data_IF_290702899061
#
_entry.id   IF_290702899061
#
_cell.length_a   1.000
_cell.length_b   1.000
_cell.length_c   1.000
_cell.angle_alpha   90.00
_cell.angle_beta   90.00
_cell.angle_gamma   90.00
#
_symmetry.space_group_name_H-M   'P 1'
#
loop_
_entity.id
_entity.type
_entity.pdbx_description
1 polymer ?
#
# COMPACT_ATOMS: atom_id res chain seq x y z
N UNK A 1 -31.33 -60.07 23.65
CA UNK A 1 -30.37 -58.69 24.38
C UNK A 1 -29.28 -58.25 23.95
N UNK A 2 -28.62 -59.70 23.74
CA UNK A 2 -27.05 -59.90 23.80
C UNK A 2 -26.66 -59.94 21.77
N UNK A 3 -27.43 -60.32 21.11
CA UNK A 3 -27.48 -60.72 19.41
C UNK A 3 -27.21 -59.50 18.67
N UNK A 4 -27.95 -58.31 18.78
CA UNK A 4 -28.08 -57.65 17.77
C UNK A 4 -26.78 -56.35 18.58
N UNK A 5 -26.31 -56.02 19.85
CA UNK A 5 -25.24 -55.34 19.60
C UNK A 5 -24.05 -55.98 18.99
N UNK A 6 -23.68 -57.13 18.85
CA UNK A 6 -22.61 -57.83 18.17
C UNK A 6 -22.90 -58.02 16.61
N UNK A 7 -23.83 -56.98 16.35
CA UNK A 7 -24.21 -56.68 14.34
C UNK A 7 -24.26 -55.45 14.21
N UNK A 8 -24.34 -54.44 15.15
CA UNK A 8 -24.10 -53.02 14.93
C UNK A 8 -22.67 -53.20 15.39
N UNK A 9 -22.14 -53.47 16.16
CA UNK A 9 -20.33 -53.40 16.08
C UNK A 9 -19.69 -53.83 15.22
N UNK A 10 -20.42 -54.92 14.07
CA UNK A 10 -19.31 -55.72 13.19
C UNK A 10 -20.20 -54.64 11.24
N UNK A 11 -20.67 -53.69 11.21
CA UNK A 11 -20.98 -53.32 10.32
C UNK A 11 -20.56 -51.41 9.92
N UNK A 12 -19.85 -51.12 11.10
CA UNK A 12 -19.42 -49.60 11.36
C UNK A 12 -17.58 -49.31 10.98
N UNK A 13 -16.61 -50.80 10.88
CA UNK A 13 -15.29 -50.23 10.57
C UNK A 13 -14.87 -51.13 9.51
N UNK A 14 -15.14 -50.99 8.47
CA UNK A 14 -14.31 -50.82 7.18
C UNK A 14 -13.06 -51.24 8.08
N UNK A 15 -12.42 -52.04 7.82
CA UNK A 15 -10.51 -51.96 8.46
C UNK A 15 -9.85 -51.44 6.79
N UNK A 16 -9.73 -50.35 7.07
CA UNK A 16 -9.32 -49.25 5.77
C UNK A 16 -7.73 -49.91 5.67
N UNK A 17 -7.68 -50.55 3.92
CA UNK A 17 -6.78 -51.19 3.78
C UNK A 17 -5.40 -50.18 3.71
N UNK A 18 -4.55 -51.00 3.80
CA UNK A 18 -2.96 -50.17 4.26
C UNK A 18 -2.58 -49.47 2.80
N UNK A 19 -3.13 -49.60 1.93
CA UNK A 19 -3.37 -48.98 1.06
C UNK A 19 -3.88 -47.74 0.28
N UNK A 20 -5.07 -47.98 0.93
CA UNK A 20 -6.01 -46.08 1.89
C UNK A 20 -5.46 -45.71 2.83
N UNK A 21 -4.88 -46.11 4.43
CA UNK A 21 -3.67 -45.49 4.94
C UNK A 21 -2.85 -44.64 4.45
N UNK A 22 -1.91 -44.84 3.64
CA UNK A 22 -0.74 -44.31 2.86
C UNK A 22 -1.14 -43.00 1.38
N UNK A 23 -2.55 -43.59 0.90
CA UNK A 23 -3.49 -42.48 -0.02
C UNK A 23 -3.92 -41.16 1.24
N UNK A 24 -4.58 -41.99 2.39
CA UNK A 24 -4.94 -40.86 3.96
C UNK A 24 -4.20 -39.87 4.30
N UNK A 25 -3.04 -40.68 4.43
CA UNK A 25 -1.62 -39.72 5.03
C UNK A 25 -1.02 -39.01 4.12
N UNK A 26 -0.79 -39.35 2.73
CA UNK A 26 -0.25 -38.52 1.51
C UNK A 26 -1.24 -37.10 1.27
N UNK A 27 -2.06 -37.19 1.72
CA UNK A 27 -3.71 -36.14 1.16
C UNK A 27 -3.43 -35.68 2.36
N UNK A 28 -3.31 -35.63 3.58
CA UNK A 28 -3.48 -35.04 4.93
C UNK A 28 -2.17 -34.71 4.91
N UNK A 29 -0.76 -34.49 4.14
CA UNK A 29 -0.08 -34.21 4.55
C UNK A 29 0.00 -33.11 3.35
N UNK A 30 -0.46 -33.20 2.08
CA UNK A 30 -0.63 -32.06 0.99
C UNK A 30 -1.34 -31.14 1.81
N UNK A 31 -2.56 -31.35 2.03
CA UNK A 31 -3.75 -30.42 2.79
C UNK A 31 -2.48 -29.77 3.95
N UNK A 32 -1.88 -30.07 4.78
CA UNK A 32 -1.08 -29.64 5.77
C UNK A 32 -0.54 -28.45 4.86
N UNK A 33 0.31 -29.00 4.07
CA UNK A 33 1.57 -28.13 3.00
C UNK A 33 0.56 -26.91 2.75
N UNK A 34 -0.43 -27.36 1.91
CA UNK A 34 -1.57 -26.09 1.48
C UNK A 34 -2.05 -25.37 2.23
N UNK A 35 -2.59 -25.72 3.36
CA UNK A 35 -2.72 -24.86 4.48
C UNK A 35 -1.64 -23.93 5.28
N UNK A 36 -0.46 -24.63 4.75
CA UNK A 36 0.74 -23.53 5.24
C UNK A 36 0.50 -23.97 6.99
N UNK A 37 0.55 -24.68 7.52
CA UNK A 37 0.62 -25.38 8.33
C UNK A 37 2.17 -25.75 8.76
N UNK A 38 2.83 -26.58 8.06
CA UNK A 38 3.92 -27.10 7.72
C UNK A 38 5.03 -25.49 8.02
N UNK A 39 4.55 -24.30 7.70
CA UNK A 39 5.06 -23.30 7.25
C UNK A 39 4.81 -22.27 8.61
N UNK A 40 4.15 -22.50 9.04
CA UNK A 40 3.68 -22.04 10.63
C UNK A 40 4.36 -22.18 11.52
N UNK A 41 4.35 -23.56 11.59
CA UNK A 41 5.29 -24.26 12.47
C UNK A 41 6.96 -24.72 12.48
N UNK A 42 7.41 -23.65 11.29
CA UNK A 42 9.01 -23.44 11.03
C UNK A 42 8.91 -21.87 10.66
N UNK A 43 8.18 -21.07 11.20
CA UNK A 43 7.99 -19.44 11.45
C UNK A 43 9.17 -19.28 12.65
N UNK A 44 9.91 -17.98 12.59
CA UNK A 44 10.91 -17.89 13.38
C UNK A 44 10.36 -16.59 14.51
N UNK A 45 10.59 -16.73 15.47
CA UNK A 45 9.87 -15.28 16.54
C UNK A 45 10.13 -13.97 15.77
N UNK A 46 8.79 -13.17 16.02
CA UNK A 46 9.23 -11.82 15.52
C UNK A 46 10.16 -11.00 16.21
N UNK A 47 10.52 -11.58 17.47
CA UNK A 47 11.46 -10.57 18.68
C UNK A 47 12.62 -11.16 18.05
N UNK A 48 13.28 -12.24 16.62
CA UNK A 48 14.12 -12.08 16.41
C UNK A 48 14.24 -11.47 15.00
N UNK A 49 13.37 -10.60 14.78
CA UNK A 49 13.47 -9.80 13.43
C UNK A 49 14.54 -9.15 13.15
N UNK A 50 15.02 -9.10 11.86
CA UNK A 50 15.94 -9.12 11.24
C UNK A 50 16.09 -9.14 9.36
N UNK A 51 15.99 -7.72 8.96
CA UNK A 51 15.48 -7.74 7.79
C UNK A 51 17.07 -7.85 7.06
N UNK A 52 17.53 -8.54 6.17
CA UNK A 52 18.67 -8.51 4.94
C UNK A 52 18.89 -7.25 4.19
N UNK A 53 20.40 -6.89 4.40
CA UNK A 53 20.80 -6.03 3.85
C UNK A 53 21.20 -6.57 2.33
N UNK A 54 20.76 -5.75 1.09
CA UNK A 54 21.36 -6.08 -0.30
C UNK A 54 22.00 -4.90 -0.59
N UNK A 55 23.27 -4.60 -1.56
CA UNK A 55 23.51 -3.72 -1.85
C UNK A 55 23.40 -3.67 -3.15
N UNK A 56 23.91 -2.44 -4.21
CA UNK A 56 23.90 -2.53 -5.65
C UNK A 56 22.53 -2.82 -6.33
N UNK A 57 21.41 -2.66 -5.66
CA UNK A 57 20.01 -2.66 -6.51
C UNK A 57 19.85 -1.57 -7.09
N UNK A 58 20.98 -1.10 -7.51
CA UNK A 58 20.66 0.35 -8.80
C UNK A 58 19.84 -0.42 -10.28
N UNK A 59 19.63 -1.91 -10.73
CA UNK A 59 18.74 -2.01 -11.02
C UNK A 59 17.59 -2.02 -11.15
N UNK A 60 17.28 -2.26 -9.02
CA UNK A 60 15.63 -2.69 -8.97
C UNK A 60 15.09 -1.27 -8.70
N UNK A 61 15.86 -0.02 -8.75
CA UNK A 61 15.57 1.48 -8.89
C UNK A 61 14.92 1.32 -10.13
N UNK A 62 13.58 1.60 -10.20
CA UNK A 62 12.87 1.92 -11.50
C UNK A 62 12.96 3.20 -11.98
N UNK A 63 13.50 3.09 -13.12
CA UNK A 63 14.30 4.50 -13.67
C UNK A 63 12.47 5.49 -13.92
N UNK A 64 12.53 6.74 -14.15
CA UNK A 64 11.87 7.75 -14.04
C UNK A 64 11.22 7.69 -15.71
N UNK A 65 10.43 7.48 -16.55
CA UNK A 65 10.38 8.46 -17.75
C UNK A 65 9.98 9.33 -18.14
N UNK A 66 8.97 9.91 -17.10
CA UNK A 66 8.48 11.12 -17.22
C UNK A 66 8.43 11.73 -16.23
N UNK A 67 8.19 13.43 -15.73
CA UNK A 67 8.22 13.96 -14.88
C UNK A 67 7.22 14.99 -14.58
N UNK A 68 6.51 14.96 -13.46
CA UNK A 68 5.11 16.00 -13.28
C UNK A 68 6.29 17.49 -12.77
N UNK A 69 5.62 18.12 -13.33
CA UNK A 69 5.65 19.69 -13.53
C UNK A 69 5.40 20.62 -12.16
N UNK A 70 6.62 20.72 -11.54
CA UNK A 70 6.90 21.25 -10.27
C UNK A 70 5.85 22.39 -10.47
N UNK A 71 4.56 21.93 -9.53
CA UNK A 71 3.53 23.57 -9.04
C UNK A 71 3.72 24.28 -8.18
N UNK A 72 4.60 24.20 -7.26
CA UNK A 72 5.55 24.93 -5.93
C UNK A 72 5.94 25.90 -5.93
N UNK A 73 5.00 27.42 -5.76
CA UNK A 73 5.28 28.74 -6.03
C UNK A 73 6.50 29.36 -5.46
N UNK A 74 5.80 29.14 -3.80
CA UNK A 74 6.78 29.94 -2.79
C UNK A 74 7.43 28.84 -1.69
N UNK A 75 8.49 29.85 -1.55
CA UNK A 75 9.39 29.00 -0.56
C UNK A 75 9.18 29.34 1.06
N UNK A 76 7.92 30.13 1.13
CA UNK A 76 7.72 30.87 2.49
C UNK A 76 5.85 29.74 3.05
N UNK A 77 6.02 28.79 2.19
CA UNK A 77 4.47 27.73 2.01
C UNK A 77 5.15 26.85 2.64
N UNK A 78 4.06 26.02 3.82
CA UNK A 78 4.23 24.33 4.22
C UNK A 78 3.98 23.73 2.74
N UNK A 79 4.85 22.89 2.18
CA UNK A 79 4.62 22.53 1.03
C UNK A 79 3.85 20.81 1.37
N UNK A 80 2.93 20.39 0.86
CA UNK A 80 2.09 19.32 0.81
C UNK A 80 2.09 18.75 -0.40
N UNK A 81 2.64 17.42 -0.92
CA UNK A 81 2.76 16.66 -1.99
C UNK A 81 1.61 15.46 -1.94
N UNK A 82 0.73 15.94 -2.56
CA UNK A 82 0.05 14.16 -2.67
C UNK A 82 0.19 13.36 -3.79
N UNK A 83 0.75 11.81 -3.51
CA UNK A 83 1.03 11.12 -4.33
C UNK A 83 0.27 9.74 -4.34
N UNK A 84 -0.96 10.10 -5.33
CA UNK A 84 -1.19 9.14 -5.78
C UNK A 84 -0.80 7.86 -6.67
N UNK A 85 -0.76 6.49 -6.31
CA UNK A 85 -0.43 5.43 -6.58
C UNK A 85 -1.88 5.41 -7.75
N UNK A 86 -1.08 4.85 -9.10
CA UNK A 86 -2.51 4.56 -9.93
C UNK A 86 -1.70 3.57 -11.03
N UNK A 87 -2.77 2.61 -11.31
CA UNK A 87 -2.58 1.52 -12.26
C UNK A 87 -2.49 2.61 -13.85
N UNK A 88 -1.50 2.06 -14.70
CA UNK A 88 -1.65 2.98 -15.66
C UNK A 88 -2.93 2.39 -16.68
N UNK A 89 -3.42 1.46 -16.63
CA UNK A 89 -4.97 1.71 -16.83
C UNK A 89 -6.36 2.12 -16.17
N UNK A 90 -6.06 2.92 -15.11
CA UNK A 90 -6.67 3.67 -14.86
C UNK A 90 -7.14 5.22 -15.17
N UNK A 91 -6.70 5.50 -15.94
CA UNK A 91 -7.13 6.85 -17.06
C UNK A 91 -8.45 7.52 -16.27
N UNK A 92 -9.61 6.82 -16.74
CA UNK A 92 -10.75 7.14 -16.19
C UNK A 92 -10.70 7.52 -14.69
N UNK A 93 -9.86 7.27 -13.82
CA UNK A 93 -9.98 7.10 -12.32
C UNK A 93 -9.47 8.37 -12.20
N UNK A 94 -7.73 8.14 -12.94
CA UNK A 94 -6.76 9.60 -12.57
C UNK A 94 -8.18 10.72 -13.29
N UNK A 95 -8.39 10.61 -13.98
CA UNK A 95 -9.16 12.04 -14.54
C UNK A 95 -10.64 12.23 -13.23
N UNK A 96 -11.04 11.38 -12.34
CA UNK A 96 -12.42 11.74 -11.44
C UNK A 96 -11.48 12.23 -10.46
N UNK A 97 -10.27 11.66 -9.78
CA UNK A 97 -9.59 12.35 -8.96
C UNK A 97 -9.09 13.60 -9.59
N UNK A 98 -8.45 14.36 -10.81
CA UNK A 98 -8.20 15.64 -10.89
C UNK A 98 -9.93 16.17 -10.82
N UNK A 99 -10.89 15.88 -11.21
CA UNK A 99 -12.18 16.22 -11.23
C UNK A 99 -12.59 16.93 -9.98
N UNK A 100 -12.14 16.13 -8.90
CA UNK A 100 -12.81 16.26 -7.53
C UNK A 100 -11.63 16.65 -6.70
N UNK A 101 -11.06 16.20 -5.65
CA UNK A 101 -10.11 16.58 -4.72
C UNK A 101 -8.78 16.76 -4.88
N UNK A 102 -8.18 16.01 -6.46
CA UNK A 102 -6.95 15.96 -6.93
C UNK A 102 -6.17 16.71 -7.50
N UNK A 103 -7.00 18.19 -7.01
CA UNK A 103 -6.43 19.47 -7.87
C UNK A 103 -5.18 20.24 -7.11
N UNK A 104 -4.37 20.86 -7.82
CA UNK A 104 -3.65 21.88 -6.94
C UNK A 104 -4.20 23.07 -6.28
N UNK A 105 -4.17 22.85 -5.00
CA UNK A 105 -4.70 23.81 -3.96
C UNK A 105 -3.31 24.99 -3.12
N UNK A 106 -3.46 26.31 -3.02
CA UNK A 106 -2.93 27.05 -2.20
C UNK A 106 -4.29 27.57 -1.41
N UNK A 107 -4.25 26.96 -0.44
CA UNK A 107 -4.94 27.47 0.92
C UNK A 107 -4.29 28.11 2.23
N UNK A 108 -3.91 29.32 2.33
CA UNK A 108 -3.48 30.17 3.27
C UNK A 108 -2.07 29.83 3.44
N UNK A 109 -1.18 29.28 4.00
CA UNK A 109 -0.08 29.24 3.85
C UNK A 109 1.07 27.61 3.47
N UNK A 110 -0.82 26.67 2.94
CA UNK A 110 -0.19 25.66 2.26
C UNK A 110 -0.44 25.47 0.84
N UNK A 111 0.46 24.39 0.19
CA UNK A 111 0.36 24.67 -1.13
C UNK A 111 0.40 22.96 -1.01
N UNK A 112 -0.66 22.67 -1.70
CA UNK A 112 -1.15 21.26 -1.95
C UNK A 112 -0.72 20.98 -3.38
N UNK A 113 -0.28 20.01 -3.97
CA UNK A 113 0.42 19.26 -5.44
C UNK A 113 0.13 17.47 -5.10
N UNK A 114 -0.89 17.66 -5.75
CA UNK A 114 -1.19 16.01 -6.18
C UNK A 114 -0.37 15.86 -7.74
N UNK A 115 -0.01 14.57 -7.36
CA UNK A 115 1.13 14.00 -8.86
C UNK A 115 0.51 12.30 -8.67
N UNK A 116 0.41 11.90 -9.86
CA UNK A 116 0.19 10.49 -10.13
C UNK A 116 1.25 9.90 -10.57
N UNK A 117 1.75 8.46 -9.74
CA UNK A 117 2.34 7.61 -9.82
C UNK A 117 1.97 6.37 -10.79
N UNK A 118 2.60 6.01 -11.92
CA UNK A 118 2.39 4.98 -12.77
C UNK A 118 3.76 4.20 -13.30
N UNK A 119 3.02 2.69 -13.34
CA UNK A 119 3.99 2.13 -13.98
C UNK A 119 3.90 1.66 -15.36
N UNK A 120 4.79 0.36 -16.17
CA UNK A 120 4.81 0.48 -17.26
C UNK A 120 4.44 -0.14 -17.42
N UNK A 121 3.57 -0.35 -18.75
CA UNK A 121 2.55 -1.25 -19.32
C UNK A 121 3.37 -1.91 -21.05
N UNK A 122 3.34 -3.07 -21.20
CA UNK A 122 3.84 -3.67 -22.57
C UNK A 122 2.70 -3.45 -23.79
N UNK A 123 1.33 -2.88 -23.14
CA UNK A 123 0.26 -2.76 -24.02
C UNK A 123 0.76 -1.11 -24.54
N UNK A 124 1.02 -1.35 -26.17
CA UNK A 124 1.58 0.31 -26.64
C UNK A 124 0.39 1.21 -26.62
N UNK A 125 -0.74 0.61 -26.94
CA UNK A 125 -2.02 1.90 -26.67
C UNK A 125 -2.06 2.01 -25.37
N UNK A 126 -2.13 1.60 -24.65
CA UNK A 126 -2.31 2.19 -22.79
C UNK A 126 -0.58 3.27 -23.17
N UNK A 127 0.46 2.34 -23.07
CA UNK A 127 1.69 3.73 -23.05
C UNK A 127 1.61 4.82 -23.89
N UNK A 128 0.83 4.75 -24.90
CA UNK A 128 0.55 6.30 -25.40
C UNK A 128 -0.33 7.20 -24.82
N UNK A 129 -1.18 6.21 -24.31
CA UNK A 129 -2.53 7.05 -23.49
C UNK A 129 -1.95 7.41 -22.09
N UNK A 130 -0.80 7.37 -21.84
CA UNK A 130 -0.07 7.28 -20.49
C UNK A 130 0.73 8.92 -21.07
N UNK A 131 1.39 9.08 -22.16
CA UNK A 131 2.16 9.75 -22.99
C UNK A 131 1.70 10.94 -23.00
N UNK A 132 0.30 10.54 -23.68
CA UNK A 132 -0.63 11.96 -23.33
C UNK A 132 -0.99 12.45 -22.70
N UNK A 133 -1.27 11.70 -21.56
CA UNK A 133 -2.06 12.29 -20.15
C UNK A 133 -1.10 13.02 -20.15
N UNK A 134 0.48 12.29 -19.45
CA UNK A 134 1.10 13.22 -19.01
C UNK A 134 1.54 14.64 -19.43
N UNK A 135 1.52 14.63 -21.15
CA UNK A 135 1.60 15.57 -21.68
C UNK A 135 0.70 16.70 -21.71
N UNK A 136 -0.70 15.87 -21.50
CA UNK A 136 -1.95 17.51 -21.25
C UNK A 136 -1.72 17.87 -19.67
N UNK A 137 -1.34 16.85 -18.85
CA UNK A 137 -1.91 17.24 -17.56
C UNK A 137 -0.69 17.59 -16.73
N UNK A 138 0.64 17.42 -16.95
CA UNK A 138 1.48 17.59 -16.52
C UNK A 138 1.95 17.07 -14.83
N UNK A 139 1.07 16.13 -14.51
CA UNK A 139 0.97 15.51 -12.92
C UNK A 139 1.60 14.30 -13.29
N UNK A 140 1.84 13.40 -14.13
CA UNK A 140 2.20 12.01 -13.97
C UNK A 140 3.55 11.98 -13.98
N UNK A 141 4.25 11.23 -12.92
CA UNK A 141 5.32 10.26 -12.50
C UNK A 141 4.87 9.37 -13.44
N UNK A 142 5.98 8.74 -14.56
CA UNK A 142 5.86 7.44 -14.93
C UNK A 142 7.85 6.55 -14.39
N UNK A 143 7.01 5.34 -14.25
CA UNK A 143 8.25 4.33 -14.14
C UNK A 143 8.57 3.56 -15.21
N UNK A 144 9.80 3.22 -15.22
CA UNK A 144 10.06 1.65 -16.12
C UNK A 144 10.06 0.15 -15.60
N UNK A 145 9.16 0.35 -14.40
CA UNK A 145 8.62 -1.13 -14.09
C UNK A 145 7.63 -1.53 -14.22
N UNK A 146 7.36 -2.67 -14.34
CA UNK A 146 5.93 -3.44 -14.90
C UNK A 146 5.16 -3.09 -13.98
N UNK A 147 3.82 -2.65 -14.28
CA UNK A 147 2.74 -2.40 -13.55
C UNK A 147 2.03 -3.53 -12.93
N UNK A 148 2.20 -3.78 -11.79
CA UNK A 148 1.61 -5.49 -11.37
C UNK A 148 1.61 -5.35 -9.94
N UNK A 149 0.54 -5.50 -9.41
CA UNK A 149 0.21 -5.48 -7.73
C UNK A 149 1.34 -6.02 -6.79
N UNK A 150 2.47 -7.51 -8.01
CA UNK A 150 3.66 -7.49 -6.40
C UNK A 150 4.83 -6.49 -7.10
N UNK A 151 4.96 -5.49 -7.98
CA UNK A 151 5.35 -4.33 -8.30
C UNK A 151 4.91 -3.10 -8.13
N UNK A 152 3.98 -3.04 -6.63
CA UNK A 152 3.83 -1.89 -6.11
C UNK A 152 4.51 -1.38 -5.36
N UNK A 153 5.72 -2.18 -4.43
CA UNK A 153 6.79 -1.64 -3.99
C UNK A 153 7.61 -0.52 -4.99
N UNK A 154 7.65 -0.89 -6.14
CA UNK A 154 8.62 -0.14 -6.88
C UNK A 154 7.52 1.83 -7.37
N UNK A 155 6.32 1.78 -7.66
CA UNK A 155 5.83 2.74 -7.19
C UNK A 155 6.05 3.26 -5.96
N UNK A 156 5.91 2.80 -4.93
CA UNK A 156 6.43 3.16 -3.62
C UNK A 156 7.34 3.71 -3.37
N UNK A 157 8.60 3.00 -4.18
CA UNK A 157 10.30 3.20 -4.05
C UNK A 157 9.90 5.02 -4.99
N UNK A 158 9.61 4.87 -6.27
CA UNK A 158 9.26 6.28 -6.96
C UNK A 158 8.76 7.18 -6.00
N UNK A 159 7.55 7.17 -5.33
CA UNK A 159 6.99 7.99 -4.32
C UNK A 159 7.28 8.47 -3.60
N UNK A 160 8.41 8.10 -2.54
CA UNK A 160 9.25 8.25 -1.70
C UNK A 160 10.56 9.10 -2.40
N UNK A 161 11.06 8.37 -3.90
CA UNK A 161 12.27 9.01 -4.16
C UNK A 161 12.06 10.29 -4.80
N UNK A 162 11.15 10.72 -5.55
CA UNK A 162 10.77 11.99 -6.03
C UNK A 162 10.08 12.87 -5.07
N UNK A 163 9.17 12.38 -4.24
CA UNK A 163 8.72 13.06 -3.13
C UNK A 163 9.75 13.45 -2.58
N UNK A 164 10.74 13.00 -1.44
CA UNK A 164 11.55 13.85 -1.11
C UNK A 164 12.68 14.64 -1.81
N UNK A 165 12.80 14.20 -3.17
CA UNK A 165 14.02 14.95 -4.07
C UNK A 165 13.58 15.36 -5.57
N UNK A 166 12.33 16.07 -5.26
CA UNK A 166 11.64 15.72 -6.84
C UNK A 166 12.14 17.26 -7.92
N UNK A 167 12.31 16.86 -9.33
CA UNK A 167 13.31 17.37 -10.24
C UNK A 167 12.70 18.87 -10.26
N UNK A 168 13.60 19.56 -10.78
CA UNK A 168 13.12 20.97 -10.71
C UNK A 168 12.17 21.57 -9.60
N UNK A 169 11.82 21.10 -8.69
CA UNK A 169 11.09 21.23 -7.98
C UNK A 169 11.84 21.61 -6.21
N UNK A 170 11.63 22.56 -5.16
CA UNK A 170 11.25 22.63 -3.79
C UNK A 170 11.28 20.93 -2.86
N UNK A 171 11.55 20.58 -2.47
CA UNK A 171 11.14 19.27 -1.93
C UNK A 171 10.33 19.73 -1.11
N UNK A 172 9.13 19.08 -0.28
CA UNK A 172 7.94 19.50 0.34
C UNK A 172 8.40 18.69 1.64
N UNK A 173 7.48 19.72 2.98
CA UNK A 173 7.51 19.59 4.09
C UNK A 173 6.90 17.61 4.46
N UNK A 174 5.96 17.44 3.59
CA UNK A 174 5.22 16.43 3.67
C UNK A 174 4.83 15.75 2.70
N UNK A 175 4.46 14.48 2.68
CA UNK A 175 4.34 13.54 1.50
C UNK A 175 3.10 12.59 1.98
N UNK A 176 1.85 12.96 1.40
CA UNK A 176 0.77 11.97 1.44
C UNK A 176 0.64 11.15 0.40
N UNK A 177 0.70 9.69 0.43
CA UNK A 177 0.83 8.38 -0.27
C UNK A 177 -0.38 8.58 0.02
N UNK A 178 -1.38 7.68 -1.39
CA UNK A 178 -2.53 7.37 -1.45
C UNK A 178 -3.02 6.38 -2.74
N UNK A 179 -3.79 5.51 -2.94
CA UNK A 179 -3.98 4.77 -3.93
C UNK A 179 -5.16 5.68 -4.60
N UNK A 180 -5.45 5.31 -5.87
CA UNK A 180 -6.77 5.66 -6.79
C UNK A 180 -8.13 5.66 -6.76
N UNK A 181 -8.51 4.80 -5.78
CA UNK A 181 -9.80 4.59 -5.09
C UNK A 181 -10.10 5.26 -3.69
N UNK A 182 -9.25 5.99 -3.47
CA UNK A 182 -9.52 6.93 -1.89
C UNK A 182 -10.19 8.22 -2.34
N UNK A 183 -11.06 8.73 -1.40
CA UNK A 183 -11.78 9.69 -1.60
C UNK A 183 -10.98 10.50 -0.47
N UNK A 184 -10.98 12.09 -0.38
CA UNK A 184 -9.42 12.68 0.42
C UNK A 184 -10.43 14.08 0.51
N UNK A 185 -10.82 14.55 2.30
CA UNK A 185 -11.09 15.45 2.46
C UNK A 185 -9.78 17.06 2.20
N UNK A 186 -9.58 17.36 1.31
CA UNK A 186 -8.58 18.45 1.40
C UNK A 186 -8.09 19.11 2.51
N UNK A 187 -9.63 20.24 2.87
CA UNK A 187 -9.34 20.81 4.07
C UNK A 187 -9.12 20.22 5.18
N UNK A 188 -9.25 18.98 6.06
CA UNK A 188 -8.82 18.24 6.72
C UNK A 188 -7.75 18.01 6.69
N UNK A 189 -6.81 17.70 5.91
CA UNK A 189 -5.89 17.10 5.19
C UNK A 189 -4.89 18.29 5.54
N UNK A 190 -5.21 19.08 5.06
CA UNK A 190 -4.77 20.57 5.25
C UNK A 190 -4.38 21.30 6.85
N UNK A 191 -5.14 21.07 7.67
CA UNK A 191 -5.42 21.21 9.17
C UNK A 191 -4.47 20.04 9.37
N UNK A 192 -4.98 18.85 8.98
CA UNK A 192 -3.42 18.17 9.58
C UNK A 192 -2.42 18.43 9.82
N UNK A 193 -1.98 18.72 8.02
CA UNK A 193 -0.55 19.25 7.80
C UNK A 193 -0.41 19.89 9.02
N UNK A 194 -0.66 21.15 9.08
CA UNK A 194 -0.40 22.23 10.20
C UNK A 194 0.10 21.66 11.67
N UNK A 195 -1.24 20.94 12.10
CA UNK A 195 -0.63 20.26 13.11
C UNK A 195 0.33 19.90 13.54
N UNK A 196 1.65 19.38 12.03
CA UNK A 196 2.46 18.67 12.38
C UNK A 196 3.96 19.44 11.88
N UNK A 197 5.36 18.73 12.51
CA UNK A 197 6.08 19.37 11.99
C UNK A 197 7.27 18.56 11.03
N UNK A 198 8.11 18.96 10.19
CA UNK A 198 8.54 18.49 9.16
C UNK A 198 9.73 17.36 9.62
N UNK A 199 10.14 17.91 10.69
CA UNK A 199 11.42 17.28 11.63
C UNK A 199 10.87 16.19 12.42
N UNK A 200 9.94 16.02 12.57
CA UNK A 200 9.27 14.48 13.48
C UNK A 200 9.86 13.53 12.21
N UNK A 201 9.62 12.07 13.23
CA UNK A 201 9.18 10.89 12.85
C UNK A 201 8.16 10.64 12.54
N UNK A 202 7.34 11.22 11.51
CA UNK A 202 5.34 11.13 11.11
C UNK A 202 5.98 9.33 9.93
N UNK A 203 5.02 8.58 10.73
CA UNK A 203 4.32 7.35 9.58
C UNK A 203 3.38 7.11 10.29
N UNK A 204 1.91 8.12 9.14
CA UNK A 204 0.52 8.11 10.14
C UNK A 204 -0.15 7.47 9.40
N UNK A 205 -1.40 6.82 9.41
CA UNK A 205 -2.59 6.35 8.91
C UNK A 205 -3.21 5.37 9.40
N UNK A 206 -4.26 4.70 8.77
CA UNK A 206 -4.53 3.15 9.11
C UNK A 206 -3.63 1.63 9.98
N UNK A 207 -3.70 1.68 10.99
CA UNK A 207 -2.50 0.50 11.81
C UNK A 207 -2.81 -0.89 11.14
N UNK A 208 -2.71 -1.52 10.65
CA UNK A 208 -2.60 -2.79 10.82
C UNK A 208 -1.55 -4.07 12.00
N UNK A 209 -2.20 -4.74 12.66
CA UNK A 209 -0.76 -5.94 13.22
C UNK A 209 -1.05 -7.35 12.66
N UNK A 210 -0.94 -7.59 11.84
CA UNK A 210 -1.27 -8.99 11.10
C UNK A 210 0.18 -9.99 11.32
N UNK A 211 -0.15 -11.18 10.63
CA UNK A 211 0.73 -12.29 10.64
C UNK A 211 0.87 -12.55 9.14
N UNK A 212 1.62 -12.75 7.86
CA UNK A 212 1.84 -13.66 7.14
C UNK A 212 0.98 -14.57 6.87
N UNK A 213 -0.11 -14.60 5.32
CA UNK A 213 -0.83 -15.60 4.93
C UNK A 213 0.42 -17.05 4.44
N UNK A 214 0.24 -18.16 5.30
CA UNK A 214 0.93 -18.89 4.41
C UNK A 214 -0.34 -20.04 3.62
N UNK A 215 -1.15 -20.25 3.77
CA UNK A 215 -2.14 -20.75 2.91
C UNK A 215 -1.91 -20.64 1.29
N UNK A 216 -1.10 -21.50 1.01
CA UNK A 216 -0.88 -21.58 -0.63
C UNK A 216 -1.57 -20.49 -1.52
N UNK A 217 -2.71 -21.30 -1.76
CA UNK A 217 -3.86 -20.49 -2.30
C UNK A 217 -4.15 -19.27 -2.26
N UNK A 218 -4.01 -18.54 -1.12
CA UNK A 218 -4.10 -17.27 -0.55
C UNK A 218 -3.37 -16.03 -2.25
N UNK A 219 -4.09 -15.35 -2.48
CA UNK A 219 -3.38 -14.67 -3.31
C UNK A 219 -2.24 -13.39 -2.68
N UNK A 220 -2.15 -13.35 -1.10
CA UNK A 220 -1.30 -12.75 -0.36
C UNK A 220 -0.40 -13.47 -0.10
N UNK A 221 -0.33 -14.91 -0.45
CA UNK A 221 0.44 -15.85 0.48
C UNK A 221 1.92 -15.20 0.47
N UNK A 222 2.67 -15.89 1.30
CA UNK A 222 3.88 -15.48 1.11
C UNK A 222 5.22 -16.96 1.88
N UNK A 223 6.06 -17.10 0.92
CA UNK A 223 6.75 -18.26 1.76
C UNK A 223 7.67 -17.89 2.63
N UNK A 224 8.23 -18.73 3.31
CA UNK A 224 9.82 -18.63 4.59
C UNK A 224 10.47 -18.11 3.53
N UNK A 225 11.00 -18.59 2.80
CA UNK A 225 12.34 -17.65 2.09
C UNK A 225 11.79 -16.00 1.45
N UNK A 226 10.71 -16.18 1.61
CA UNK A 226 10.26 -14.44 1.36
C UNK A 226 10.34 -13.83 2.38
N UNK A 227 9.56 -14.29 3.52
CA UNK A 227 9.93 -13.50 5.11
C UNK A 227 9.29 -14.87 6.15
N UNK A 228 10.33 -15.16 6.40
CA UNK A 228 10.83 -16.49 7.52
C UNK A 228 9.68 -15.58 9.02
N UNK A 229 9.67 -14.80 9.58
CA UNK A 229 9.20 -14.62 10.99
C UNK A 229 7.23 -14.67 11.04
N UNK A 230 7.25 -14.87 12.47
CA UNK A 230 5.57 -15.19 12.30
C UNK A 230 4.56 -14.00 12.20
N UNK A 231 5.15 -12.56 12.38
CA UNK A 231 4.35 -11.62 12.57
C UNK A 231 5.36 -10.73 11.46
N UNK A 232 4.57 -9.63 10.89
CA UNK A 232 4.66 -8.36 10.32
C UNK A 232 5.26 -7.66 11.08
N UNK A 233 5.86 -6.23 11.10
CA UNK A 233 6.09 -4.96 11.77
C UNK A 233 4.83 -4.47 11.96
N UNK A 234 4.12 -3.87 12.51
CA UNK A 234 2.51 -3.18 12.48
C UNK A 234 3.04 -1.96 11.70
N UNK A 235 2.27 -1.68 10.51
CA UNK A 235 1.82 -1.12 9.27
C UNK A 235 0.66 -0.66 8.72
N UNK A 236 1.23 0.76 8.18
CA UNK A 236 0.17 1.58 7.82
C UNK A 236 -0.09 0.89 6.50
N UNK A 237 -2.01 1.14 6.21
CA UNK A 237 -2.37 0.70 4.76
C UNK A 237 -1.79 0.87 4.08
N UNK A 238 -1.64 0.72 2.79
CA UNK A 238 -1.03 1.57 1.43
C UNK A 238 -1.60 2.11 0.74
N UNK A 239 -2.91 2.13 1.40
CA UNK A 239 -3.85 3.08 0.68
C UNK A 239 -3.83 4.74 1.24
N UNK A 240 -3.89 4.77 2.19
CA UNK A 240 -3.41 6.25 2.63
C UNK A 240 -2.69 6.55 3.76
N UNK A 241 -1.40 7.10 3.52
CA UNK A 241 -0.35 7.44 4.60
C UNK A 241 0.29 8.76 4.31
N UNK A 242 0.58 9.09 5.46
CA UNK A 242 1.01 10.46 5.76
C UNK A 242 2.22 10.49 6.51
N UNK A 243 3.59 10.61 5.64
CA UNK A 243 4.58 11.04 6.14
C UNK A 243 5.67 12.41 6.16
N UNK A 244 6.41 12.72 6.86
CA UNK A 244 7.25 13.55 7.52
C UNK A 244 8.28 14.41 5.88
N UNK A 245 8.88 15.31 5.38
CA UNK A 245 9.92 15.28 5.01
C UNK A 245 11.42 14.32 5.73
N UNK A 246 11.73 14.43 7.01
CA UNK A 246 12.54 13.78 7.73
C UNK A 246 12.54 12.14 7.78
N UNK A 247 11.40 11.63 7.57
CA UNK A 247 10.57 10.17 7.42
C UNK A 247 10.68 10.21 5.88
N UNK A 248 10.48 10.79 4.96
CA UNK A 248 10.63 10.53 3.71
C UNK A 248 12.54 9.97 3.49
N UNK A 249 12.91 10.69 3.90
CA UNK A 249 14.27 11.21 3.56
C UNK A 249 15.02 9.36 4.24
N UNK A 250 15.04 9.41 5.55
CA UNK A 250 15.18 8.11 6.24
C UNK A 250 14.77 6.71 5.09
N UNK A 251 13.59 6.77 4.85
CA UNK A 251 12.90 5.71 4.29
C UNK A 251 13.95 5.42 2.66
N UNK A 252 13.60 6.96 1.81
CA UNK A 252 14.82 7.14 0.59
C UNK A 252 16.14 6.15 0.96
N UNK A 253 16.89 6.92 1.84
CA UNK A 253 18.05 6.61 2.60
C UNK A 253 18.57 4.79 2.26
N UNK A 254 17.43 3.98 3.45
CA UNK A 254 17.10 2.71 3.78
C UNK A 254 16.75 1.69 2.57
N UNK A 255 15.68 2.08 1.84
CA UNK A 255 15.10 1.16 0.96
C UNK A 255 16.27 0.79 -0.22
N UNK A 256 16.96 1.88 -0.03
CA UNK A 256 18.50 1.32 -1.38
C UNK A 256 19.11 0.15 -0.71
N UNK A 257 19.43 -0.17 0.82
CA UNK A 257 20.11 -0.59 1.34
C UNK A 257 19.42 -1.84 1.46
N UNK A 258 18.50 -2.38 1.65
CA UNK A 258 17.33 -3.05 1.85
C UNK A 258 16.71 -4.62 0.79
N UNK A 259 16.56 -5.67 0.96
CA UNK A 259 16.38 -6.65 0.19
C UNK A 259 14.56 -6.50 -0.03
N UNK A 260 14.23 -5.90 -1.28
CA UNK A 260 12.79 -5.72 -1.28
C UNK A 260 11.73 -6.49 -1.00
N UNK A 261 10.78 -6.03 -0.69
CA UNK A 261 9.44 -6.84 -0.76
C UNK A 261 8.19 -6.42 -1.70
N UNK A 262 7.78 -7.40 -2.07
CA UNK A 262 6.86 -7.39 -2.70
C UNK A 262 5.41 -6.59 -2.32
N UNK A 263 5.08 -6.99 -1.16
CA UNK A 263 3.93 -5.68 -0.69
C UNK A 263 4.51 -4.04 -0.14
N UNK A 264 4.28 -3.25 -0.91
CA UNK A 264 4.51 -2.23 -0.12
C UNK A 264 4.46 -1.43 1.12
N UNK A 265 3.07 -1.78 1.73
CA UNK A 265 2.65 -1.45 3.03
C UNK A 265 3.75 -1.94 4.20
N UNK A 266 3.93 -3.54 3.96
CA UNK A 266 4.61 -4.16 5.09
C UNK A 266 6.43 -3.92 4.66
N UNK A 267 6.59 -3.64 3.20
CA UNK A 267 7.95 -2.96 3.01
C UNK A 267 8.20 -2.06 3.74
N UNK A 268 7.28 -0.86 3.73
CA UNK A 268 7.09 0.49 4.36
C UNK A 268 7.48 0.34 6.03
N UNK A 269 7.11 -0.51 6.11
CA UNK A 269 6.75 -1.34 7.85
C UNK A 269 8.20 -1.68 8.18
N UNK A 270 8.81 -2.79 7.51
CA UNK A 270 10.15 -3.20 7.60
C UNK A 270 11.22 -1.83 7.46
N UNK A 271 11.01 -0.84 6.54
CA UNK A 271 12.06 0.08 6.77
C UNK A 271 11.91 1.41 8.23
N UNK A 272 10.66 1.48 8.63
CA UNK A 272 10.06 2.09 9.94
C UNK A 272 10.57 1.22 10.91
N UNK A 273 10.49 -0.49 11.25
CA UNK A 273 10.94 -0.86 11.56
C UNK A 273 12.46 -0.99 12.24
N UNK A 274 13.46 -1.24 11.06
CA UNK A 274 14.75 -0.84 10.90
C UNK A 274 15.07 0.45 11.27
N UNK A 275 14.39 1.51 11.11
CA UNK A 275 14.91 2.84 11.83
C UNK A 275 14.50 3.50 12.90
N UNK A 276 13.40 2.78 13.42
CA UNK A 276 12.46 2.48 14.24
C UNK A 276 11.79 4.28 14.48
N UNK A 277 10.74 3.77 13.81
CA UNK A 277 9.76 4.94 13.24
C UNK A 277 8.72 4.11 13.72
N UNK A 278 7.93 4.47 14.45
CA UNK A 278 6.41 3.32 14.72
C UNK A 278 5.76 4.26 14.18
N UNK A 279 4.65 3.06 13.58
CA UNK A 279 3.73 3.15 12.77
C UNK A 279 2.06 3.97 13.75
N UNK A 280 1.92 4.81 13.33
CA UNK A 280 0.63 5.90 14.85
C UNK A 280 -0.38 5.21 13.67
N UNK A 281 -1.03 4.96 14.20
CA UNK A 281 -3.06 4.26 13.96
C UNK A 281 -3.59 5.93 13.80
N UNK A 282 -4.30 6.26 13.01
CA UNK A 282 -5.01 7.36 12.50
C UNK A 282 -6.67 6.88 12.13
N UNK A 283 -7.62 6.66 12.83
CA UNK A 283 -8.44 6.23 12.92
C UNK A 283 -9.41 7.29 11.55
N UNK A 284 -9.11 8.51 11.43
CA UNK A 284 -9.59 9.67 10.35
C UNK A 284 -9.26 9.45 8.92
N UNK A 285 -8.13 7.96 8.81
CA UNK A 285 -8.01 7.76 7.64
C UNK A 285 -8.21 5.90 8.07
N UNK A 286 -9.94 6.37 6.86
CA UNK A 286 -10.47 4.99 6.53
C UNK A 286 -10.31 3.75 6.01
N UNK A 287 -9.89 2.66 6.33
CA UNK A 287 -9.25 1.57 5.60
C UNK A 287 -10.26 0.89 4.29
N UNK A 288 -11.63 0.43 5.14
CA UNK A 288 -12.57 -0.50 4.48
C UNK A 288 -13.63 1.03 3.50
N UNK A 289 -14.19 0.24 2.73
CA UNK A 289 -15.49 0.83 2.22
C UNK A 289 -16.93 0.58 2.76
N UNK A 290 -16.91 2.43 3.41
CA UNK A 290 -18.16 2.73 4.40
C UNK A 290 -18.80 4.05 3.53
N UNK A 291 -19.73 4.12 3.80
CA UNK A 291 -20.54 5.43 3.95
C UNK A 291 -20.03 6.16 4.75
N UNK A 292 -19.83 7.42 4.25
CA UNK A 292 -19.19 8.79 5.75
C UNK A 292 -19.90 10.07 4.59
N UNK A 293 -20.84 10.52 5.75
CA UNK A 293 -21.73 11.43 6.11
C UNK A 293 -21.04 13.01 5.44
N UNK A 294 -21.72 14.01 5.06
CA UNK A 294 -21.08 14.95 5.29
C UNK A 294 -20.65 16.04 7.03
N UNK A 295 -21.43 15.21 7.81
CA UNK A 295 -20.74 15.38 8.91
C UNK A 295 -19.48 14.94 9.24
N UNK A 296 -19.49 13.64 9.45
CA UNK A 296 -18.26 12.65 9.49
C UNK A 296 -17.04 13.46 8.87
N UNK A 297 -17.18 13.71 7.62
CA UNK A 297 -16.19 14.79 6.85
C UNK A 297 -15.99 16.17 7.80
N UNK A 298 -17.63 16.96 7.34
CA UNK A 298 -16.79 18.68 7.87
C UNK A 298 -16.52 18.72 9.36
N UNK A 299 -16.97 17.74 10.67
CA UNK A 299 -17.32 17.73 11.74
C UNK A 299 -16.28 16.62 12.47
N UNK A 300 -16.10 15.35 12.32
CA UNK A 300 -15.38 14.64 12.67
C UNK A 300 -13.60 14.20 12.46
N UNK A 301 -14.13 15.31 10.97
CA UNK A 301 -11.76 15.27 11.03
C UNK A 301 -11.78 14.21 10.04
N UNK A 302 -12.65 13.24 9.34
CA UNK A 302 -12.63 12.35 8.45
C UNK A 302 -11.42 12.65 7.30
N UNK A 303 -9.90 12.23 7.13
CA UNK A 303 -9.64 12.74 6.13
C UNK A 303 -9.04 11.87 4.44
N UNK A 304 -9.43 10.63 4.85
CA UNK A 304 -9.21 10.11 3.44
C UNK A 304 -10.26 8.49 3.97
N UNK A 305 -10.97 8.36 2.76
CA UNK A 305 -12.03 6.91 3.08
C UNK A 305 -11.94 6.33 1.66
N UNK A 306 -11.33 4.95 2.20
CA UNK A 306 -11.37 4.04 0.65
C UNK A 306 -12.79 3.41 0.05
N UNK A 307 -12.51 2.94 -1.23
CA UNK A 307 -13.56 1.76 -1.39
C UNK A 307 -14.36 2.81 -2.83
N UNK A 308 -13.71 3.72 -3.24
CA UNK A 308 -14.38 4.83 -4.45
C UNK A 308 -14.09 4.05 -5.91
N UNK A 309 -13.87 2.82 -6.43
CA UNK A 309 -14.12 2.76 -7.75
C UNK A 309 -15.19 3.03 -8.47
N UNK A 310 -14.36 3.37 -9.29
CA UNK A 310 -14.57 4.01 -10.78
C UNK A 310 -16.54 4.31 -10.93
N UNK A 311 -16.75 5.66 -10.89
CA UNK A 311 -17.65 6.12 -11.47
C UNK A 311 -18.85 6.81 -9.93
N UNK A 312 -18.21 5.74 -8.55
CA UNK A 312 -18.74 6.13 -7.42
C UNK A 312 -17.58 7.37 -6.90
N UNK A 313 -16.73 7.83 -7.26
CA UNK A 313 -15.88 8.34 -6.36
C UNK A 313 -16.52 9.99 -7.28
N UNK A 314 -16.62 10.61 -8.50
CA UNK A 314 -17.04 11.69 -8.90
C UNK A 314 -18.54 12.06 -8.29
N UNK A 315 -19.84 10.87 -8.49
CA UNK A 315 -21.04 11.23 -7.99
C UNK A 315 -21.15 11.15 -6.51
N UNK A 316 -20.50 10.77 -6.17
CA UNK A 316 -20.65 10.50 -4.39
C UNK A 316 -19.60 12.09 -3.78
N UNK A 317 -19.14 12.62 -4.45
CA UNK A 317 -18.01 13.63 -4.01
C UNK A 317 -18.85 14.66 -4.57
N UNK A 318 -19.66 14.78 -5.22
CA UNK A 318 -20.61 15.83 -5.85
C UNK A 318 -21.94 15.84 -4.69
N UNK A 319 -22.48 15.05 -4.25
CA UNK A 319 -23.14 14.93 -3.06
C UNK A 319 -23.07 15.06 -2.00
N UNK A 320 -21.73 14.88 -1.61
CA UNK A 320 -21.38 15.35 -0.15
C UNK A 320 -20.84 16.92 -0.04
N UNK A 321 -19.81 17.48 -1.37
CA UNK A 321 -19.46 18.11 -1.33
C UNK A 321 -20.00 19.72 -2.23
N UNK A 322 -20.72 18.92 -3.46
CA UNK A 322 -21.46 19.32 -4.48
C UNK A 322 -21.99 20.70 -4.05
#
# INVERSE_FOLDING_TARGET
MHRWFRKINRKCVQEVSRRQMFVIFGITVILFWVFGLFDKLSEKSFDEFSWPRKFNQNQLTSKFTQFPKCKFKSEKTTKLMIIIKSSAKNGQMRDSVRKTWGVYKKVENVEVMPIFVVGHVENLEVGRKIDREAAKFEDVLAISAIDSYRNNTFKLFAAIDYGYEPHDCTSPDFLFLVDDDYMVHIPNLINFTKSKRKNDLIYEGFVFDTSPFRMKIHKHSISLDEYPFSRYPPYVSAGAVFISSETAKRFKNTMRTLKMFPFDDVFTAILAKTLKIPAIHNENFVFWNRHVDRKEWEEEGVIAVHGFARNDLELEYNQIFG
#
